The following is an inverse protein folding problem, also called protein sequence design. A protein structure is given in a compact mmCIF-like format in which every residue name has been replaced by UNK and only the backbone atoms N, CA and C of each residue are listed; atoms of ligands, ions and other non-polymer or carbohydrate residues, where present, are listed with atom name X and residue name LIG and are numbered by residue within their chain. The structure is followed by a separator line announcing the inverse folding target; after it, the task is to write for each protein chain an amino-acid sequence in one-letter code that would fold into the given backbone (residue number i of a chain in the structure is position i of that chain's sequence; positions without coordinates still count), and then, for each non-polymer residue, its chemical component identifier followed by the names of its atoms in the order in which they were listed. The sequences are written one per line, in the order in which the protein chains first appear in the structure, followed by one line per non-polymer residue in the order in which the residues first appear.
data_IF_399094283547
#
_entry.id   IF_399094283547
#
_cell.length_a   1.000
_cell.length_b   1.000
_cell.length_c   1.000
_cell.angle_alpha   90.00
_cell.angle_beta   90.00
_cell.angle_gamma   90.00
#
_symmetry.space_group_name_H-M   'P 1'
#
loop_
_entity.id
_entity.type
_entity.pdbx_description
1 polymer ?
#
# COMPACT_ATOMS: atom_id res chain seq x y z
N UNK A 1 -5.65 42.76 -5.54
CA UNK A 1 -6.04 42.57 -6.51
C UNK A 1 -4.88 41.32 -6.91
N UNK A 2 -4.51 40.31 -6.46
CA UNK A 2 -5.54 39.17 -7.31
C UNK A 2 -5.83 38.53 -6.46
N UNK A 3 -6.72 37.76 -6.37
CA UNK A 3 -7.22 36.20 -5.85
C UNK A 3 -7.03 35.37 -7.00
N UNK A 4 -6.02 34.93 -6.86
CA UNK A 4 -6.30 33.70 -7.52
C UNK A 4 -7.00 32.44 -7.32
N UNK A 5 -7.87 32.75 -8.12
CA UNK A 5 -9.12 31.62 -8.05
C UNK A 5 -8.55 30.55 -8.80
N UNK A 6 -8.15 29.75 -7.25
CA UNK A 6 -7.76 28.29 -7.59
C UNK A 6 -9.46 27.27 -7.83
N UNK A 7 -9.39 27.24 -9.28
CA UNK A 7 -10.59 26.42 -9.43
C UNK A 7 -10.81 24.91 -9.03
N UNK A 8 -11.56 24.62 -8.23
CA UNK A 8 -11.94 23.22 -6.94
C UNK A 8 -12.13 22.50 -7.93
N UNK A 9 -11.39 21.34 -7.67
CA UNK A 9 -10.63 20.13 -7.99
C UNK A 9 -12.14 19.13 -8.39
N UNK A 10 -12.54 18.83 -9.37
CA UNK A 10 -13.85 18.22 -9.56
C UNK A 10 -13.95 16.83 -8.53
N UNK A 11 -14.71 16.93 -7.65
CA UNK A 11 -15.47 16.35 -6.51
C UNK A 11 -16.17 15.13 -6.82
N UNK A 12 -16.05 14.27 -6.45
CA UNK A 12 -17.29 13.08 -7.19
C UNK A 12 -17.83 12.36 -5.59
N UNK A 13 -19.17 12.42 -4.83
CA UNK A 13 -19.49 11.96 -4.24
C UNK A 13 -20.31 9.81 -4.49
N UNK A 14 -19.65 8.81 -3.79
CA UNK A 14 -20.70 7.85 -3.79
C UNK A 14 -20.51 7.26 -2.28
N UNK A 15 -21.75 6.45 -2.24
CA UNK A 15 -21.88 5.85 -0.76
C UNK A 15 -21.63 4.52 -0.51
N UNK A 16 -20.26 4.90 -0.76
CA UNK A 16 -19.35 3.30 -0.55
C UNK A 16 -18.65 3.50 1.26
N UNK A 17 -18.85 2.64 2.09
CA UNK A 17 -18.81 2.61 3.64
C UNK A 17 -17.03 2.60 3.42
N UNK A 18 -16.43 2.13 2.79
CA UNK A 18 -14.90 2.69 2.42
C UNK A 18 -14.40 3.92 1.96
N UNK A 19 -15.07 4.57 1.87
CA UNK A 19 -15.07 6.43 1.09
C UNK A 19 -15.34 7.44 2.26
N UNK A 20 -16.77 6.29 3.30
CA UNK A 20 -16.67 7.52 4.16
C UNK A 20 -15.87 7.77 5.00
N UNK A 21 -14.31 7.02 5.00
CA UNK A 21 -13.28 7.10 5.57
C UNK A 21 -11.80 7.59 5.30
N UNK A 22 -12.11 7.36 3.79
CA UNK A 22 -10.70 8.09 3.29
C UNK A 22 -11.37 8.61 1.61
N UNK A 23 -10.48 9.66 1.47
CA UNK A 23 -10.83 10.15 0.46
C UNK A 23 -9.68 10.54 -0.89
N UNK A 24 -10.25 9.65 -1.75
CA UNK A 24 -9.16 9.25 -3.06
C UNK A 24 -8.81 9.84 -4.29
N UNK A 25 -8.03 10.65 -4.35
CA UNK A 25 -7.09 11.75 -5.23
C UNK A 25 -6.80 10.88 -6.69
N UNK A 26 -7.94 11.26 -7.52
CA UNK A 26 -6.95 10.24 -9.22
C UNK A 26 -6.28 11.33 -9.33
N UNK A 27 -4.79 11.03 -9.97
CA UNK A 27 -4.23 11.72 -10.82
C UNK A 27 -3.68 11.45 -11.97
N UNK A 28 -3.86 12.30 -13.04
CA UNK A 28 -3.45 12.05 -14.39
C UNK A 28 -2.19 11.34 -14.32
N UNK A 29 -2.20 10.11 -14.99
CA UNK A 29 -0.67 9.44 -15.27
C UNK A 29 0.31 10.16 -15.89
N UNK A 30 1.43 9.63 -15.10
CA UNK A 30 2.73 10.06 -15.30
C UNK A 30 3.56 10.52 -16.33
N UNK A 31 3.22 9.44 -17.11
CA UNK A 31 3.12 8.83 -18.50
C UNK A 31 2.73 9.72 -19.53
N UNK A 32 2.00 10.45 -19.64
CA UNK A 32 1.14 11.24 -20.13
C UNK A 32 1.99 11.64 -21.32
N UNK A 33 2.07 11.69 -22.94
CA UNK A 33 2.29 11.93 -23.86
C UNK A 33 2.86 13.92 -23.96
N UNK A 34 1.98 14.72 -23.03
CA UNK A 34 2.54 16.02 -22.52
C UNK A 34 2.89 15.84 -21.57
N UNK A 35 4.69 16.51 -21.52
CA UNK A 35 5.80 16.94 -20.61
C UNK A 35 4.71 17.96 -19.48
N UNK A 36 3.71 18.86 -20.92
CA UNK A 36 2.77 19.63 -19.20
C UNK A 36 1.82 18.88 -18.31
N UNK A 37 1.59 17.46 -18.64
CA UNK A 37 0.51 16.51 -17.40
C UNK A 37 1.64 16.11 -16.60
N UNK A 38 2.56 15.38 -16.45
CA UNK A 38 3.47 15.23 -15.99
C UNK A 38 4.16 16.31 -14.93
N UNK A 39 4.32 17.38 -15.77
CA UNK A 39 4.41 18.31 -14.57
C UNK A 39 3.19 18.86 -13.77
N UNK A 40 2.27 18.89 -14.14
CA UNK A 40 1.27 18.82 -13.53
C UNK A 40 1.13 17.89 -12.14
N UNK A 41 1.40 16.41 -12.43
CA UNK A 41 1.18 15.79 -11.03
C UNK A 41 2.41 15.84 -10.38
N UNK A 42 3.65 16.03 -11.01
CA UNK A 42 4.49 16.58 -10.52
C UNK A 42 4.58 17.69 -9.55
N UNK A 43 4.15 18.98 -10.19
CA UNK A 43 3.73 20.41 -9.24
C UNK A 43 2.60 20.34 -7.94
N UNK A 44 1.92 19.50 -8.49
CA UNK A 44 0.69 18.71 -7.54
C UNK A 44 0.78 17.93 -6.42
N UNK A 45 2.28 17.32 -6.65
CA UNK A 45 2.81 16.15 -5.66
C UNK A 45 4.01 16.55 -4.80
N UNK A 46 5.14 17.15 -5.30
CA UNK A 46 5.76 18.46 -5.36
C UNK A 46 5.77 19.80 -5.55
N UNK A 47 5.46 19.97 -4.23
CA UNK A 47 4.72 21.56 -3.91
C UNK A 47 6.19 22.54 -3.87
N UNK A 48 6.64 22.82 -5.50
CA UNK A 48 7.35 24.18 -5.11
C UNK A 48 6.66 25.23 -4.79
N UNK A 49 6.78 25.19 -3.39
CA UNK A 49 6.81 26.55 -2.56
C UNK A 49 5.76 25.75 -1.54
N UNK A 50 6.62 25.57 -0.05
CA UNK A 50 6.06 26.15 0.82
C UNK A 50 4.18 25.57 1.55
N UNK A 51 3.78 24.70 0.77
CA UNK A 51 2.17 24.59 1.00
C UNK A 51 2.63 22.42 1.14
N UNK A 52 1.12 22.13 1.90
CA UNK A 52 1.29 21.18 2.34
C UNK A 52 0.98 20.08 1.17
N UNK A 53 1.11 18.66 1.76
CA UNK A 53 0.91 18.09 0.55
C UNK A 53 -0.52 17.42 1.03
N UNK A 54 -1.42 17.29 -0.19
CA UNK A 54 -3.03 17.33 0.07
C UNK A 54 -3.44 15.97 0.34
N UNK A 55 -2.07 15.13 0.53
CA UNK A 55 -2.60 13.16 0.36
C UNK A 55 -1.86 13.04 1.33
N UNK A 56 -2.51 12.11 2.64
CA UNK A 56 -1.82 11.70 3.56
C UNK A 56 -1.04 10.31 3.19
N UNK A 57 -1.07 9.89 1.74
CA UNK A 57 -0.91 8.60 1.26
C UNK A 57 -0.93 8.85 -0.29
N UNK A 58 0.15 7.54 -0.99
CA UNK A 58 0.41 7.45 -2.54
C UNK A 58 0.08 6.02 -2.60
N UNK A 59 -0.57 5.70 -3.49
CA UNK A 59 -1.13 4.44 -4.63
C UNK A 59 -0.40 4.45 -5.69
N UNK A 60 1.36 3.72 -5.64
CA UNK A 60 1.64 3.83 -7.16
C UNK A 60 1.57 2.95 -7.84
N UNK A 61 0.51 2.92 -9.38
CA UNK A 61 0.35 1.59 -9.95
C UNK A 61 1.48 2.05 -11.34
N UNK A 62 1.67 0.93 -11.29
CA UNK A 62 3.27 0.16 -12.34
C UNK A 62 2.65 -1.26 -12.84
N UNK A 63 3.12 -1.18 -14.06
CA UNK A 63 2.92 -2.55 -14.82
C UNK A 63 4.74 -3.65 -14.44
N UNK A 64 5.98 -2.45 -13.80
CA UNK A 64 6.94 -3.12 -13.96
C UNK A 64 7.96 -2.23 -12.84
N UNK A 65 8.77 -2.16 -12.00
CA UNK A 65 9.53 -1.10 -11.11
C UNK A 65 10.56 -0.48 -12.86
N UNK A 66 10.62 0.46 -13.19
CA UNK A 66 11.76 1.03 -13.97
C UNK A 66 12.57 2.29 -13.19
N UNK A 67 13.44 2.99 -13.71
CA UNK A 67 14.22 3.93 -13.18
C UNK A 67 13.25 5.02 -13.23
N UNK A 68 12.45 5.31 -13.97
CA UNK A 68 11.51 6.80 -13.98
C UNK A 68 10.73 6.86 -12.92
N UNK A 69 9.79 4.96 -12.24
CA UNK A 69 9.44 5.13 -11.17
C UNK A 69 9.91 5.61 -10.13
N UNK A 70 11.05 5.22 -9.78
CA UNK A 70 12.27 5.48 -8.99
C UNK A 70 12.25 7.04 -8.99
N UNK A 71 12.61 7.20 -9.72
CA UNK A 71 12.72 9.05 -9.88
C UNK A 71 11.47 9.76 -8.99
N UNK A 72 10.22 9.21 -9.33
CA UNK A 72 9.35 9.80 -9.13
C UNK A 72 9.10 10.13 -7.87
N UNK A 73 8.96 8.50 -7.17
CA UNK A 73 8.73 8.70 -5.92
C UNK A 73 10.19 8.92 -4.76
N UNK A 74 11.29 8.77 -5.59
CA UNK A 74 12.53 10.08 -4.86
C UNK A 74 12.00 10.99 -4.75
N UNK A 75 11.48 12.19 -6.23
CA UNK A 75 11.37 13.42 -5.98
C UNK A 75 10.32 13.60 -4.72
N UNK A 76 9.28 13.09 -4.93
CA UNK A 76 8.11 12.89 -3.58
C UNK A 76 8.69 12.89 -2.40
N UNK A 77 9.98 11.99 -2.02
CA UNK A 77 10.67 11.93 -0.86
C UNK A 77 11.77 13.14 -0.69
N UNK A 78 12.01 13.76 -1.75
CA UNK A 78 13.41 14.71 -1.69
C UNK A 78 13.00 15.82 -0.94
N UNK A 79 11.48 16.37 -1.60
CA UNK A 79 11.16 17.46 -0.76
C UNK A 79 10.51 17.50 1.03
N UNK A 80 10.48 15.87 1.73
CA UNK A 80 10.35 15.79 2.90
C UNK A 80 11.87 16.00 3.63
N UNK A 81 13.04 16.24 2.74
CA UNK A 81 13.95 16.55 3.48
C UNK A 81 13.70 18.04 4.22
N UNK A 82 12.77 18.94 4.22
CA UNK A 82 13.07 20.35 4.79
C UNK A 82 11.82 19.78 6.02
N UNK A 83 10.87 18.87 5.81
CA UNK A 83 9.77 18.59 6.46
C UNK A 83 9.69 16.88 6.67
N UNK A 84 10.14 16.16 7.12
CA UNK A 84 9.98 15.01 7.19
C UNK A 84 8.72 13.93 7.26
N UNK A 85 7.56 14.23 6.05
CA UNK A 85 6.69 13.42 5.93
C UNK A 85 7.01 12.02 5.91
N UNK A 86 6.22 11.17 6.25
CA UNK A 86 6.29 9.44 6.67
C UNK A 86 6.14 8.83 5.24
N UNK A 87 6.83 8.56 4.63
CA UNK A 87 7.36 7.58 3.42
C UNK A 87 6.00 6.41 3.40
N UNK A 88 4.47 6.76 2.71
CA UNK A 88 3.27 6.47 2.62
C UNK A 88 2.64 6.70 1.48
N UNK A 89 3.72 5.37 0.83
CA UNK A 89 3.45 4.99 -0.54
C UNK A 89 3.66 3.34 -0.53
N UNK A 90 2.53 2.95 -1.36
CA UNK A 90 2.11 1.62 -1.68
C UNK A 90 2.14 1.54 -3.30
N UNK A 91 3.47 0.77 -3.58
CA UNK A 91 3.48 0.55 -5.41
C UNK A 91 2.71 -0.30 -5.32
N UNK A 92 1.80 -1.06 -6.52
CA UNK A 92 0.86 -1.97 -6.98
C UNK A 92 1.38 -2.21 -8.11
N UNK A 93 1.81 -3.75 -8.50
CA UNK A 93 1.82 -4.23 -9.58
C UNK A 93 0.54 -4.32 -10.45
N UNK A 94 0.03 -3.39 -11.46
CA UNK A 94 -1.44 -3.31 -11.80
C UNK A 94 -1.94 -4.22 -12.44
N UNK A 95 -1.08 -4.88 -13.52
CA UNK A 95 -1.17 -5.93 -14.02
C UNK A 95 -0.44 -7.24 -13.86
N UNK A 96 -0.81 -7.27 -12.90
CA UNK A 96 -0.38 -8.75 -12.22
C UNK A 96 -1.00 -10.11 -12.97
N UNK A 97 -2.08 -9.60 -13.86
CA UNK A 97 -2.52 -10.85 -14.76
C UNK A 97 -1.64 -10.57 -16.00
N UNK A 98 -1.26 -10.02 -16.38
CA UNK A 98 0.05 -9.81 -17.53
C UNK A 98 1.14 -10.28 -17.33
N UNK A 99 2.11 -10.26 -16.33
CA UNK A 99 3.09 -10.68 -15.94
C UNK A 99 3.20 -12.25 -16.33
N UNK A 100 4.55 -12.57 -16.98
CA UNK A 100 4.89 -13.77 -17.48
C UNK A 100 3.74 -13.97 -19.20
N UNK A 101 4.08 -12.99 -19.61
CA UNK A 101 2.73 -13.15 -20.59
C UNK A 101 0.82 -13.54 -19.95
N UNK A 102 0.59 -13.38 -18.99
CA UNK A 102 -0.56 -13.84 -19.47
C UNK A 102 -0.56 -15.76 -18.97
N UNK A 103 0.20 -16.12 -18.65
CA UNK A 103 0.15 -17.37 -18.36
C UNK A 103 -0.34 -17.98 -17.13
N UNK A 104 -0.74 -18.80 -17.16
CA UNK A 104 -1.97 -19.68 -15.88
C UNK A 104 -1.41 -19.13 -14.36
N UNK A 105 -0.41 -18.83 -13.80
CA UNK A 105 0.46 -18.68 -13.53
C UNK A 105 0.84 -17.31 -12.93
N UNK A 106 0.32 -16.54 -13.80
CA UNK A 106 0.73 -15.01 -13.92
C UNK A 106 0.68 -14.09 -12.66
N UNK A 107 -0.22 -14.59 -11.73
CA UNK A 107 -0.29 -14.66 -10.29
C UNK A 107 0.33 -14.51 -9.46
N UNK A 108 0.94 -15.82 -9.53
CA UNK A 108 2.08 -16.32 -8.59
C UNK A 108 3.36 -16.10 -8.95
N UNK A 109 3.75 -15.66 -10.45
CA UNK A 109 4.42 -14.86 -10.48
C UNK A 109 4.96 -13.07 -10.74
N UNK A 110 3.75 -12.70 -10.34
CA UNK A 110 3.40 -11.54 -9.44
C UNK A 110 3.68 -11.37 -8.05
N UNK A 111 3.21 -12.25 -7.33
CA UNK A 111 3.63 -12.12 -6.10
C UNK A 111 4.82 -12.65 -5.61
N UNK A 112 5.59 -13.13 -6.55
CA UNK A 112 7.18 -13.37 -6.47
C UNK A 112 7.98 -12.30 -7.06
N UNK A 113 7.56 -11.41 -8.04
CA UNK A 113 8.19 -10.08 -8.07
C UNK A 113 8.19 -8.87 -7.45
N UNK A 114 6.55 -8.83 -6.86
CA UNK A 114 6.23 -8.22 -5.88
C UNK A 114 7.37 -8.49 -4.38
N UNK A 115 7.66 -9.76 -4.02
CA UNK A 115 8.17 -10.62 -2.77
C UNK A 115 9.69 -9.76 -3.32
N UNK A 116 10.48 -10.03 -4.52
CA UNK A 116 11.70 -9.68 -4.61
C UNK A 116 11.97 -7.99 -4.72
N UNK A 117 10.54 -7.20 -5.46
CA UNK A 117 10.94 -5.92 -4.74
C UNK A 117 10.68 -5.56 -3.50
N UNK A 118 10.10 -5.97 -2.77
CA UNK A 118 10.43 -5.97 -0.91
C UNK A 118 11.28 -6.07 -0.33
N UNK A 119 12.03 -7.04 -1.28
CA UNK A 119 13.15 -7.25 -0.82
C UNK A 119 14.68 -6.15 -1.27
N UNK A 120 14.39 -5.40 -1.98
CA UNK A 120 15.13 -4.39 -2.44
C UNK A 120 14.94 -3.30 -1.61
N UNK A 121 16.63 -3.50 -1.12
CA UNK A 121 16.61 -1.90 -0.35
C UNK A 121 16.03 -0.55 -1.04
N UNK A 122 16.19 -0.02 -2.19
CA UNK A 122 15.76 1.19 -3.02
C UNK A 122 14.72 0.98 -3.02
N UNK A 123 13.91 0.61 -2.97
CA UNK A 123 12.55 0.13 -3.29
C UNK A 123 11.70 0.17 -1.89
N UNK A 124 12.49 -0.51 -0.85
CA UNK A 124 12.47 -0.44 0.67
C UNK A 124 12.21 1.22 0.93
N UNK A 125 13.16 1.85 0.56
CA UNK A 125 13.23 3.39 0.72
C UNK A 125 12.13 4.10 0.20
N UNK A 126 11.51 3.60 -0.72
CA UNK A 126 10.50 4.23 -1.77
C UNK A 126 9.10 4.02 -1.36
N UNK A 127 8.81 2.79 -0.75
CA UNK A 127 7.73 2.46 -0.68
C UNK A 127 7.13 1.38 0.60
N UNK A 128 6.27 1.69 1.32
CA UNK A 128 5.97 0.57 2.70
C UNK A 128 5.84 -0.53 1.76
N UNK A 129 5.38 -1.12 1.21
CA UNK A 129 5.12 -2.74 0.84
C UNK A 129 4.55 -2.21 -1.09
N UNK A 130 4.84 -3.47 -1.75
CA UNK A 130 4.58 -3.83 -3.04
C UNK A 130 4.00 -4.97 -3.22
N UNK A 131 1.94 -4.45 -3.99
CA UNK A 131 1.44 -5.53 -3.93
C UNK A 131 0.97 -5.79 -5.69
N UNK A 132 0.66 -7.03 -5.97
CA UNK A 132 0.20 -7.11 -7.08
C UNK A 132 -1.33 -7.43 -6.92
N UNK A 133 -1.98 -6.88 -8.12
CA UNK A 133 -3.29 -6.41 -8.15
C UNK A 133 -3.43 -6.56 -9.89
N UNK A 134 -4.66 -7.49 -10.09
CA UNK A 134 -5.41 -7.75 -11.32
C UNK A 134 -6.65 -6.92 -11.13
N UNK A 135 -6.63 -5.60 -11.15
CA UNK A 135 -8.08 -4.82 -11.11
C UNK A 135 -9.25 -4.73 -12.22
N UNK A 136 -8.99 -5.38 -13.74
CA UNK A 136 -9.62 -6.13 -14.30
C UNK A 136 -10.56 -7.29 -13.54
N UNK A 137 -9.93 -7.94 -13.08
CA UNK A 137 -10.03 -9.55 -12.37
C UNK A 137 -10.78 -9.28 -11.36
N UNK A 138 -10.41 -7.91 -10.29
CA UNK A 138 -11.35 -8.21 -9.25
C UNK A 138 -12.61 -7.01 -9.42
N UNK A 139 -13.06 -6.18 -10.52
CA UNK A 139 -13.79 -5.44 -10.87
C UNK A 139 -15.03 -6.62 -11.45
N UNK A 140 -14.03 -7.32 -12.18
CA UNK A 140 -14.89 -8.75 -12.92
C UNK A 140 -15.73 -9.35 -12.08
N UNK A 141 -14.71 -9.98 -11.15
CA UNK A 141 -15.59 -10.76 -9.87
C UNK A 141 -16.79 -9.96 -9.40
N UNK A 142 -16.29 -8.97 -8.91
CA UNK A 142 -17.30 -8.18 -7.85
C UNK A 142 -18.34 -7.53 -9.12
N UNK A 143 -18.33 -7.95 -9.96
CA UNK A 143 -20.01 -7.58 -10.67
C UNK A 143 -20.03 -8.82 -11.77
N UNK A 144 -19.60 -9.86 -11.25
CA UNK A 144 -20.39 -11.40 -12.23
C UNK A 144 -21.66 -11.42 -12.05
N UNK A 145 -22.10 -11.71 -13.51
CA UNK A 145 -23.84 -12.27 -13.11
C UNK A 145 -23.62 -13.80 -13.95
N UNK A 146 -25.31 -13.99 -13.31
CA UNK A 146 -25.23 -15.97 -13.73
C UNK A 146 -25.45 -15.59 -15.20
N UNK A 147 -25.68 -15.30 -16.28
CA UNK A 147 -25.36 -15.44 -17.68
C UNK A 147 -23.70 -15.27 -17.65
N UNK A 148 -22.90 -14.79 -17.08
CA UNK A 148 -21.76 -14.84 -17.98
C UNK A 148 -20.74 -16.23 -16.87
N UNK A 149 -21.67 -16.49 -15.91
CA UNK A 149 -21.11 -18.00 -15.34
C UNK A 149 -21.95 -19.02 -16.16
N UNK A 150 -22.88 -19.15 -16.64
CA UNK A 150 -23.15 -19.28 -17.57
C UNK A 150 -22.88 -19.90 -19.06
N UNK A 151 -22.30 -18.71 -19.41
CA UNK A 151 -21.20 -19.01 -20.29
C UNK A 151 -19.74 -19.28 -20.42
N UNK A 152 -19.09 -19.13 -19.11
CA UNK A 152 -17.73 -19.83 -19.00
C UNK A 152 -18.21 -20.91 -18.68
N UNK A 153 -19.12 -21.70 -18.25
CA UNK A 153 -19.57 -22.94 -17.78
C UNK A 153 -19.50 -23.54 -18.79
N UNK A 154 -20.09 -23.24 -19.69
CA UNK A 154 -20.77 -23.68 -21.47
C UNK A 154 -19.14 -23.60 -21.83
N UNK A 155 -18.32 -23.04 -22.20
CA UNK A 155 -16.97 -22.93 -22.43
C UNK A 155 -15.52 -24.60 -21.75
N UNK A 156 -16.17 -24.03 -20.34
CA UNK A 156 -15.09 -24.71 -19.20
C UNK A 156 -15.83 -26.32 -19.42
N UNK A 157 -16.83 -26.55 -20.38
CA UNK A 157 -16.90 -28.53 -20.62
C UNK A 157 -16.99 -29.05 -21.82
N UNK A 158 -16.14 -27.63 -22.69
CA UNK A 158 -15.38 -27.75 -23.74
C UNK A 158 -13.91 -28.96 -23.58
N UNK A 159 -13.90 -30.25 -24.38
CA UNK A 159 -12.71 -31.23 -23.96
C UNK A 159 -11.27 -30.28 -23.76
N UNK A 160 -9.87 -30.58 -22.90
CA UNK A 160 -9.06 -29.89 -22.59
C UNK A 160 -8.05 -29.44 -23.80
N UNK A 161 -7.94 -30.09 -24.68
CA UNK A 161 -7.46 -29.85 -25.52
C UNK A 161 -8.03 -28.56 -26.79
N UNK A 162 -9.22 -28.96 -26.56
CA UNK A 162 -9.82 -27.82 -26.94
C UNK A 162 -9.90 -26.44 -26.26
N UNK A 163 -10.04 -26.16 -25.09
CA UNK A 163 -9.82 -25.28 -24.07
C UNK A 163 -8.02 -24.75 -24.28
N UNK A 164 -7.45 -25.82 -24.33
CA UNK A 164 -5.86 -25.15 -24.59
C UNK A 164 -5.55 -24.38 -25.95
N UNK A 165 -6.32 -25.27 -26.94
CA UNK A 165 -6.07 -24.31 -28.03
C UNK A 165 -6.77 -22.46 -28.16
N UNK A 166 -7.83 -22.95 -27.79
CA UNK A 166 -9.19 -21.78 -27.58
C UNK A 166 -8.40 -20.56 -26.67
N UNK A 167 -7.95 -21.06 -25.79
CA UNK A 167 -7.21 -20.32 -24.44
C UNK A 167 -5.80 -20.07 -24.63
N UNK A 168 -4.93 -20.07 -26.07
CA UNK A 168 -3.49 -19.60 -26.29
C UNK A 168 -3.71 -18.22 -27.04
N UNK A 169 -4.60 -17.55 -27.29
CA UNK A 169 -4.92 -16.12 -27.53
C UNK A 169 -6.18 -15.81 -27.52
N UNK A 170 -6.04 -14.57 -27.47
CA UNK A 170 -7.71 -13.57 -27.85
C UNK A 170 -8.33 -13.62 -28.85
N UNK A 171 -7.26 -13.71 -29.84
CA UNK A 171 -7.35 -14.01 -31.20
C UNK A 171 -8.63 -14.95 -31.35
N UNK A 172 -7.21 -16.13 -30.91
CA UNK A 172 -8.33 -17.24 -31.26
C UNK A 172 -9.86 -17.59 -30.43
N UNK A 173 -9.60 -17.26 -29.44
CA UNK A 173 -10.95 -17.11 -28.47
C UNK A 173 -12.21 -16.16 -29.05
N UNK A 174 -11.84 -14.95 -29.83
CA UNK A 174 -12.74 -14.57 -30.86
C UNK A 174 -13.01 -14.43 -32.29
N UNK A 175 -12.13 -15.70 -32.37
CA UNK A 175 -12.39 -16.55 -33.83
C UNK A 175 -13.83 -17.07 -34.16
N UNK A 176 -14.44 -16.75 -35.66
CA UNK A 176 -15.63 -17.42 -35.71
C UNK A 176 -15.08 -18.62 -36.03
N UNK A 177 -16.20 -19.31 -34.83
CA UNK A 177 -16.29 -21.07 -34.86
C UNK A 177 -17.60 -21.48 -34.44
N UNK A 178 -18.21 -21.92 -35.57
CA UNK A 178 -19.54 -22.42 -35.20
C UNK A 178 -19.68 -23.97 -34.50
N UNK A 179 -18.96 -24.62 -34.15
CA UNK A 179 -18.84 -25.73 -33.08
C UNK A 179 -18.96 -25.18 -31.49
N UNK A 180 -18.61 -23.72 -31.35
CA UNK A 180 -18.31 -23.40 -30.01
C UNK A 180 -20.12 -23.10 -29.54
N UNK A 181 -19.96 -23.28 -27.80
CA UNK A 181 -21.51 -23.49 -27.56
C UNK A 181 -21.92 -21.92 -27.68
N UNK A 182 -21.08 -20.86 -27.87
CA UNK A 182 -21.27 -19.09 -27.88
C UNK A 182 -21.12 -18.27 -29.17
N UNK A 183 -21.70 -17.95 -29.23
CA UNK A 183 -22.00 -16.92 -30.28
C UNK A 183 -20.74 -15.91 -30.28
N UNK A 184 -20.11 -15.68 -31.35
CA UNK A 184 -18.57 -14.48 -31.29
C UNK A 184 -18.66 -13.42 -30.52
N UNK A 185 -19.83 -12.62 -30.60
CA UNK A 185 -19.75 -11.77 -29.83
C UNK A 185 -19.87 -11.76 -28.18
N UNK A 186 -20.57 -13.22 -27.80
CA UNK A 186 -20.61 -13.45 -26.41
C UNK A 186 -19.21 -13.59 -26.09
N UNK A 187 -18.36 -14.33 -26.30
CA UNK A 187 -17.03 -14.47 -26.66
C UNK A 187 -15.96 -13.38 -26.38
N UNK A 188 -16.34 -12.24 -27.92
CA UNK A 188 -15.61 -10.76 -27.31
C UNK A 188 -16.37 -10.62 -25.90
N UNK A 189 -17.26 -10.46 -25.66
CA UNK A 189 -17.66 -10.00 -24.38
C UNK A 189 -17.08 -10.06 -23.37
N UNK A 190 -16.97 -11.53 -23.15
CA UNK A 190 -16.36 -12.14 -21.85
C UNK A 190 -14.85 -11.77 -21.69
N UNK A 191 -14.08 -11.45 -22.78
CA UNK A 191 -13.15 -11.13 -22.87
C UNK A 191 -12.17 -9.99 -22.80
N UNK A 192 -13.23 -9.00 -23.36
CA UNK A 192 -13.11 -7.13 -23.15
C UNK A 192 -13.67 -7.15 -21.41
N UNK A 193 -14.53 -8.15 -20.87
CA UNK A 193 -14.98 -7.73 -18.94
C UNK A 193 -13.48 -8.27 -18.49
N UNK A 194 -13.46 -9.69 -18.31
CA UNK A 194 -12.35 -10.80 -18.24
C UNK A 194 -10.91 -10.33 -18.16
N UNK A 195 -10.76 -10.09 -19.57
CA UNK A 195 -9.29 -10.46 -20.34
C UNK A 195 -9.32 -11.88 -20.20
N UNK A 196 -8.29 -12.17 -21.40
CA UNK A 196 -8.01 -13.82 -21.74
C UNK A 196 -7.33 -14.43 -20.48
N UNK A 197 -6.82 -14.10 -19.75
CA UNK A 197 -6.64 -14.47 -18.22
C UNK A 197 -7.38 -14.41 -17.06
N UNK A 198 -8.54 -13.94 -17.02
CA UNK A 198 -9.45 -13.98 -16.33
C UNK A 198 -10.54 -15.37 -16.71
N UNK A 199 -10.93 -14.82 -18.24
CA UNK A 199 -11.47 -16.15 -18.67
C UNK A 199 -10.95 -17.77 -18.15
N UNK A 200 -9.42 -17.69 -18.35
CA UNK A 200 -8.84 -18.80 -18.59
C UNK A 200 -8.84 -19.71 -16.84
N UNK A 201 -9.02 -18.21 -15.82
CA UNK A 201 -8.65 -18.61 -14.37
C UNK A 201 -10.14 -18.78 -14.38
N UNK A 202 -10.78 -18.62 -14.63
CA UNK A 202 -12.92 -18.61 -14.30
C UNK A 202 -13.03 -20.10 -14.95
N UNK A 203 -12.53 -20.44 -16.45
CA UNK A 203 -13.17 -21.92 -16.84
C UNK A 203 -12.26 -22.72 -16.03
N UNK A 204 -10.87 -22.57 -15.53
CA UNK A 204 -10.27 -23.66 -14.88
C UNK A 204 -10.97 -23.49 -13.74
N UNK A 205 -11.30 -22.64 -12.54
CA UNK A 205 -11.78 -22.89 -11.06
C UNK A 205 -13.63 -23.78 -11.30
N UNK A 206 -14.41 -23.56 -12.37
CA UNK A 206 -15.70 -24.24 -13.43
C UNK A 206 -14.62 -25.81 -12.97
N UNK A 207 -13.87 -25.68 -13.98
CA UNK A 207 -13.85 -27.49 -14.58
C UNK A 207 -13.04 -28.14 -13.58
N UNK A 208 -12.35 -27.47 -12.42
CA UNK A 208 -12.00 -28.36 -11.57
C UNK A 208 -13.12 -28.45 -10.26
N UNK A 209 -14.16 -27.71 -10.30
CA UNK A 209 -15.23 -28.09 -9.19
C UNK A 209 -15.14 -26.94 -8.06
N UNK A 210 -14.12 -26.21 -8.39
CA UNK A 210 -13.78 -24.89 -7.57
C UNK A 210 -14.63 -24.17 -7.19
N UNK A 211 -15.06 -23.66 -8.29
CA UNK A 211 -16.32 -22.57 -8.30
C UNK A 211 -17.39 -23.43 -9.46
N UNK A 212 -18.42 -23.58 -7.86
CA UNK A 212 -20.04 -24.35 -8.65
C UNK A 212 -21.03 -23.38 -8.95
N UNK A 213 -21.07 -22.30 -8.80
CA UNK A 213 -22.30 -21.23 -9.08
C UNK A 213 -21.26 -19.40 -8.85
N UNK A 214 -22.30 -19.08 -9.45
CA UNK A 214 -21.78 -17.37 -9.96
C UNK A 214 -21.24 -16.84 -8.85
N UNK A 215 -21.67 -17.22 -7.23
CA UNK A 215 -21.33 -16.59 -5.62
C UNK A 215 -20.08 -17.06 -5.69
N UNK A 216 -19.65 -18.50 -5.90
CA UNK A 216 -18.33 -19.09 -5.35
C UNK A 216 -17.12 -18.45 -6.36
N UNK A 217 -17.83 -18.17 -7.46
CA UNK A 217 -16.43 -18.01 -8.85
C UNK A 217 -16.15 -16.11 -8.58
N UNK A 218 -17.49 -15.16 -8.34
CA UNK A 218 -17.70 -14.12 -7.80
C UNK A 218 -16.33 -13.58 -6.90
N UNK A 219 -16.37 -14.69 -5.90
CA UNK A 219 -15.48 -14.79 -4.48
C UNK A 219 -14.38 -14.94 -4.96
N UNK A 220 -13.88 -16.11 -5.39
CA UNK A 220 -12.89 -16.59 -5.86
C UNK A 220 -12.25 -15.75 -6.62
N UNK A 221 -12.66 -14.47 -7.82
CA UNK A 221 -11.97 -13.81 -8.41
C UNK A 221 -11.46 -12.70 -8.13
N UNK A 222 -12.70 -12.18 -6.91
CA UNK A 222 -12.03 -11.42 -5.83
C UNK A 222 -10.74 -11.77 -5.32
N UNK A 223 -10.83 -12.53 -4.01
CA UNK A 223 -9.48 -12.82 -3.55
C UNK A 223 -8.17 -13.01 -4.27
N UNK A 224 -8.41 -13.61 -5.84
CA UNK A 224 -6.90 -14.29 -6.56
C UNK A 224 -6.73 -12.45 -6.71
N UNK A 225 -7.70 -11.66 -6.51
CA UNK A 225 -7.38 -10.18 -7.87
C UNK A 225 -6.12 -9.64 -6.79
N UNK A 226 -6.51 -9.67 -5.72
CA UNK A 226 -5.18 -9.01 -4.50
C UNK A 226 -6.13 -8.03 -4.45
N UNK A 227 -6.84 -7.31 -4.87
CA UNK A 227 -7.64 -5.64 -4.13
C UNK A 227 -8.22 -6.06 -2.25
N UNK A 228 -8.69 -7.38 -2.22
CA UNK A 228 -8.63 -7.57 -0.92
C UNK A 228 -7.54 -6.85 0.19
N UNK A 229 -6.53 -8.10 0.24
CA UNK A 229 -5.21 -7.72 0.80
C UNK A 229 -4.86 -6.01 0.17
N UNK A 230 -4.62 -5.43 -0.32
CA UNK A 230 -4.63 -4.01 -0.67
C UNK A 230 -5.58 -3.20 0.19
N UNK A 231 -6.96 -3.55 0.29
CA UNK A 231 -7.89 -3.01 0.71
C UNK A 231 -7.75 -2.96 2.54
N UNK A 232 -7.13 -4.45 2.76
CA UNK A 232 -6.58 -4.91 4.47
C UNK A 232 -5.37 -3.67 4.77
N UNK A 233 -4.46 -3.91 3.73
CA UNK A 233 -3.19 -2.74 4.26
C UNK A 233 -3.81 -1.56 4.12
N UNK A 234 -4.52 -0.79 3.30
CA UNK A 234 -4.83 0.35 3.11
C UNK A 234 -5.66 0.62 4.68
N UNK A 235 -6.50 0.01 5.13
CA UNK A 235 -7.48 0.23 6.25
C UNK A 235 -6.58 -0.50 7.76
N UNK A 236 -5.58 -1.48 7.93
CA UNK A 236 -4.81 -1.76 8.75
C UNK A 236 -3.31 -0.29 8.92
N UNK A 237 -2.65 0.34 7.75
CA UNK A 237 -1.57 0.51 8.00
C UNK A 237 -1.80 2.43 7.74
N UNK A 238 -2.51 2.86 7.04
CA UNK A 238 -2.87 4.11 6.81
C UNK A 238 -4.29 4.53 7.49
N UNK A 239 -4.91 3.79 8.40
CA UNK A 239 -6.15 4.36 9.20
C UNK A 239 -5.39 4.28 10.14
N UNK A 240 -4.65 3.26 11.18
CA UNK A 240 -3.66 3.18 12.13
C UNK A 240 -2.74 4.80 12.58
N UNK A 241 -2.50 4.97 11.38
CA UNK A 241 -1.38 6.31 11.72
C UNK A 241 -1.99 7.68 11.14
N UNK A 242 -3.28 7.81 10.63
CA UNK A 242 -3.97 8.51 10.05
C UNK A 242 -4.11 9.78 11.43
N UNK A 243 -4.32 9.67 12.02
CA UNK A 243 -5.18 10.87 13.65
C UNK A 243 -3.16 11.51 13.82
N UNK A 244 -2.23 10.61 13.72
CA UNK A 244 -0.96 10.89 13.66
C UNK A 244 -0.59 11.71 13.18
N UNK A 245 -0.98 11.59 11.70
CA UNK A 245 -0.63 12.31 10.56
C UNK A 245 -1.22 13.87 10.87
N UNK A 246 -2.70 13.43 10.57
CA UNK A 246 -2.97 14.60 10.94
C UNK A 246 -2.14 15.82 11.84
N UNK A 247 -2.54 15.24 13.33
CA UNK A 247 -2.01 15.97 14.76
C UNK A 247 -0.08 16.45 14.17
N UNK A 248 0.90 15.93 13.31
CA UNK A 248 1.67 16.23 12.67
C UNK A 248 1.80 17.42 11.49
N UNK A 249 0.60 17.18 11.21
CA UNK A 249 0.58 18.42 10.02
C UNK A 249 -0.12 19.70 10.50
N UNK A 250 -0.85 19.28 11.40
CA UNK A 250 -1.79 20.49 12.16
C UNK A 250 -0.38 21.62 13.15
N UNK A 251 0.65 20.84 13.43
CA UNK A 251 1.81 20.88 14.31
C UNK A 251 3.28 21.65 13.42
N UNK A 252 3.28 20.99 12.47
CA UNK A 252 3.82 21.76 11.39
C UNK A 252 3.34 23.15 10.58
N UNK A 253 2.00 23.21 10.38
CA UNK A 253 1.06 24.18 10.17
C UNK A 253 1.27 25.49 11.51
N UNK A 254 1.04 25.02 12.42
CA UNK A 254 1.35 25.97 13.60
C UNK A 254 2.63 26.96 13.63
N UNK A 255 3.48 25.45 13.54
CA UNK A 255 4.88 26.40 13.44
C UNK A 255 5.27 27.25 12.26
N UNK A 256 4.55 27.11 11.01
CA UNK A 256 4.94 28.19 10.58
C UNK A 256 4.27 29.33 10.50
N UNK A 257 2.74 29.09 10.98
CA UNK A 257 2.29 30.30 11.39
C UNK A 257 2.72 31.34 12.12
N UNK A 258 3.26 30.75 13.23
CA UNK A 258 3.80 31.51 14.49
C UNK A 258 5.11 31.68 14.11
N UNK A 259 5.53 31.53 13.32
CA UNK A 259 6.84 32.09 12.41
C UNK A 259 6.71 33.28 11.37
N UNK A 260 6.04 33.18 10.58
CA UNK A 260 5.47 33.85 9.34
C UNK A 260 4.36 35.34 10.18
N UNK A 261 3.48 35.05 11.04
CA UNK A 261 2.12 36.14 11.89
C UNK A 261 2.43 35.87 13.83
N UNK A 262 3.68 36.40 13.97
CA UNK A 262 3.77 36.53 15.34
C UNK A 262 2.76 37.26 15.97
N UNK A 263 2.29 36.91 16.78
CA UNK A 263 1.40 37.48 17.73
C UNK A 263 1.89 37.56 19.29
N UNK A 264 2.17 38.41 20.40
CA UNK A 264 2.47 39.09 22.00
C UNK A 264 2.40 37.02 22.69
N UNK A 265 1.60 36.30 22.34
CA UNK A 265 1.78 34.93 22.95
C UNK A 265 2.53 34.17 21.90
N UNK A 266 3.07 34.54 20.69
CA UNK A 266 4.07 33.93 20.05
C UNK A 266 4.96 32.81 20.93
N UNK A 267 5.69 33.29 21.40
CA UNK A 267 6.72 33.03 22.32
C UNK A 267 6.26 31.43 23.21
N UNK A 268 5.47 31.87 23.62
CA UNK A 268 4.58 30.77 25.00
C UNK A 268 4.09 29.41 24.22
N UNK A 269 3.50 29.90 22.90
CA UNK A 269 2.56 28.75 22.32
C UNK A 269 3.74 28.56 21.57
N UNK A 270 4.80 28.67 21.31
CA UNK A 270 6.40 27.96 20.76
C UNK A 270 6.91 27.30 21.40
N UNK A 271 6.96 27.65 22.39
CA UNK A 271 7.24 26.61 23.56
C UNK A 271 6.28 25.32 23.75
N UNK A 272 5.06 26.00 24.19
CA UNK A 272 3.67 24.71 23.78
C UNK A 272 3.82 23.47 23.17
N UNK A 273 4.26 24.30 21.92
CA UNK A 273 4.51 23.36 20.39
C UNK A 273 5.57 22.54 20.77
N UNK A 274 6.90 22.82 20.92
CA UNK A 274 8.13 22.44 21.08
C UNK A 274 7.78 21.20 22.77
N UNK A 275 6.56 21.89 23.22
CA UNK A 275 6.78 20.65 24.46
C UNK A 275 5.64 19.18 24.31
N UNK A 276 4.58 19.52 23.20
CA UNK A 276 4.10 18.51 22.77
C UNK A 276 4.63 17.82 21.77
N UNK A 277 5.36 18.21 20.95
CA UNK A 277 6.37 17.58 19.92
C UNK A 277 8.00 16.49 20.65
N UNK A 278 8.42 17.27 21.30
CA UNK A 278 9.32 16.41 22.36
C UNK A 278 8.68 15.44 22.99
N UNK A 279 7.41 15.72 23.84
CA UNK A 279 6.57 14.89 24.59
C UNK A 279 5.93 13.12 24.10
N UNK A 280 5.65 13.26 23.13
CA UNK A 280 4.60 12.35 22.16
C UNK A 280 6.18 11.37 21.82
N UNK A 281 5.72 10.43 22.40
CA UNK A 281 6.90 9.18 21.84
C UNK A 281 6.64 8.59 20.06
N UNK A 282 5.17 8.72 19.65
CA UNK A 282 4.72 8.13 18.57
C UNK A 282 5.00 9.16 17.73
N UNK A 283 5.95 10.44 17.82
CA UNK A 283 6.73 11.76 16.68
C UNK A 283 7.99 10.83 16.82
N UNK A 284 8.76 10.79 17.62
CA UNK A 284 9.95 10.40 17.82
C UNK A 284 9.93 8.68 16.83
N UNK A 285 9.18 7.70 17.24
CA UNK A 285 9.01 6.65 16.22
C UNK A 285 8.66 6.89 14.81
N UNK A 286 8.03 8.01 14.41
CA UNK A 286 7.34 8.28 13.08
C UNK A 286 8.70 9.19 12.49
N UNK A 287 9.65 9.62 13.61
CA UNK A 287 11.04 10.78 12.92
C UNK A 287 12.18 9.39 12.85
N UNK A 288 12.05 8.44 13.63
CA UNK A 288 13.26 7.06 13.54
C UNK A 288 12.78 6.46 12.12
N UNK A 289 11.38 6.19 11.82
CA UNK A 289 10.70 5.46 10.37
C UNK A 289 11.49 5.85 9.55
N UNK A 290 10.78 7.49 9.40
CA UNK A 290 11.78 8.45 8.12
C UNK A 290 13.35 8.68 8.13
N UNK A 291 13.78 8.67 9.26
CA UNK A 291 15.27 8.31 9.22
C UNK A 291 15.74 6.89 8.31
N UNK A 292 15.24 5.57 9.12
CA UNK A 292 15.59 4.76 8.91
C UNK A 292 15.10 4.77 7.43
N UNK A 293 13.82 4.76 6.45
CA UNK A 293 13.74 4.60 5.55
C UNK A 293 14.76 5.49 4.39
N UNK A 294 14.52 7.47 4.55
CA UNK A 294 15.93 7.25 3.89
C UNK A 294 17.11 7.47 4.11
N UNK A 295 17.33 6.01 4.72
CA UNK A 295 18.86 5.33 5.09
C UNK A 295 19.77 6.36 6.01
N UNK A 296 19.39 7.20 6.11
CA UNK A 296 19.78 8.48 7.27
C UNK A 296 20.34 7.88 8.80
N UNK A 297 19.67 6.29 9.23
CA UNK A 297 19.94 5.58 9.93
C UNK A 297 20.07 4.01 9.23
N UNK A 298 20.76 3.78 9.39
CA UNK A 298 21.28 2.19 8.37
C UNK A 298 21.54 0.87 9.93
N UNK A 299 20.52 0.04 9.79
CA UNK A 299 20.69 -1.33 10.57
C UNK A 299 21.09 -2.54 10.26
N UNK A 300 21.56 -3.46 10.39
CA UNK A 300 22.21 -4.44 9.82
C UNK A 300 21.23 -5.32 9.20
N UNK A 301 21.39 -5.78 7.91
CA UNK A 301 20.39 -6.77 7.24
C UNK A 301 19.41 -7.41 8.03
N UNK A 302 20.05 -8.17 8.89
CA UNK A 302 19.67 -8.97 9.61
C UNK A 302 17.92 -8.19 10.51
N UNK A 303 18.46 -7.12 11.07
CA UNK A 303 17.65 -6.40 11.99
C UNK A 303 17.14 -5.55 11.67
N UNK A 304 16.62 -5.00 9.99
CA UNK A 304 15.65 -4.05 9.17
C UNK A 304 14.59 -4.47 9.45
N UNK A 305 13.72 -6.11 9.09
CA UNK A 305 13.05 -6.38 9.07
C UNK A 305 12.25 -6.04 10.62
N UNK A 306 12.97 -6.73 11.37
CA UNK A 306 12.80 -6.41 13.49
C UNK A 306 12.14 -4.83 13.42
N UNK A 307 12.83 -4.07 12.55
CA UNK A 307 12.87 -2.47 13.09
C UNK A 307 11.65 -1.80 12.43
N UNK A 308 11.56 -2.31 11.46
CA UNK A 308 9.99 -2.32 10.30
C UNK A 308 8.96 -2.72 10.83
N UNK A 309 9.07 -3.89 11.40
CA UNK A 309 7.92 -4.38 12.04
C UNK A 309 7.68 -3.54 13.48
N UNK A 310 8.90 -3.26 14.66
CA UNK A 310 8.71 -2.80 15.55
C UNK A 310 8.30 -1.03 15.50
N UNK A 311 8.52 -0.71 14.45
CA UNK A 311 8.10 0.85 13.90
C UNK A 311 6.59 0.66 13.35
N UNK A 312 6.00 -0.55 13.04
CA UNK A 312 4.53 -0.54 12.65
C UNK A 312 3.90 -0.32 11.20
N UNK A 313 5.82 -0.44 10.15
CA UNK A 313 5.33 -1.00 8.76
C UNK A 313 4.47 -2.12 8.63
N UNK A 314 4.04 -3.05 9.47
CA UNK A 314 2.97 -3.98 9.20
C UNK A 314 1.46 -3.90 9.62
N UNK A 315 1.21 -2.99 11.11
CA UNK A 315 0.30 -2.90 11.73
C UNK A 315 1.09 -2.14 12.88
N UNK A 316 -0.08 -1.37 13.50
CA UNK A 316 0.39 -1.25 15.34
C UNK A 316 0.01 -2.10 16.00
N UNK A 317 -0.68 -3.56 15.86
CA UNK A 317 -1.19 -4.21 17.42
C UNK A 317 0.27 -4.91 17.94
N UNK A 318 0.37 -5.51 18.91
CA UNK A 318 2.22 -5.92 19.43
C UNK A 318 1.97 -6.62 18.96
N UNK A 319 1.00 -7.57 18.55
CA UNK A 319 1.35 -9.04 17.76
C UNK A 319 1.88 -8.71 16.03
N UNK A 320 1.53 -8.22 15.88
CA UNK A 320 1.92 -7.39 14.62
C UNK A 320 3.26 -6.77 14.53
N UNK A 321 3.82 -6.26 15.45
CA UNK A 321 4.95 -5.60 16.12
C UNK A 321 5.88 -6.52 16.03
N UNK A 322 5.64 -7.32 16.83
CA UNK A 322 6.12 -8.50 17.56
C UNK A 322 6.76 -9.57 16.25
N UNK A 323 5.93 -9.68 15.34
CA UNK A 323 5.80 -10.66 14.25
C UNK A 323 5.30 -11.86 15.09
N UNK A 324 4.60 -12.17 15.66
CA UNK A 324 3.69 -13.03 15.93
C UNK A 324 2.34 -13.35 15.31
N UNK A 325 1.51 -14.52 15.83
CA UNK A 325 0.08 -14.92 15.10
C UNK A 325 -0.46 -13.56 15.97
N UNK A 326 -1.65 -13.31 15.16
CA UNK A 326 -3.14 -11.93 16.01
C UNK A 326 -3.73 -12.54 16.83
N UNK A 327 -3.67 -14.18 16.95
CA UNK A 327 -4.08 -14.58 18.08
C UNK A 327 -3.52 -15.06 19.43
N UNK A 328 -1.94 -14.59 19.27
CA UNK A 328 -1.04 -14.84 20.19
C UNK A 328 -1.77 -14.28 21.94
N UNK A 329 -1.53 -14.79 22.74
CA UNK A 329 -2.01 -14.76 24.15
C UNK A 329 -1.10 -13.86 25.12
N UNK A 330 -1.22 -12.99 25.56
CA UNK A 330 -0.76 -11.71 26.63
C UNK A 330 0.81 -12.62 27.23
N UNK A 331 0.59 -13.72 27.82
CA UNK A 331 1.77 -14.03 28.24
C UNK A 331 2.88 -14.40 26.97
N UNK A 332 2.80 -14.57 26.04
CA UNK A 332 3.45 -15.24 24.48
C UNK A 332 4.19 -13.90 24.24
N UNK A 333 3.04 -12.01 24.10
CA UNK A 333 3.42 -11.15 23.89
C UNK A 333 4.63 -10.18 24.96
N UNK A 334 3.82 -10.76 26.54
CA UNK A 334 4.70 -10.49 27.47
C UNK A 334 6.58 -10.96 27.32
N UNK A 335 6.69 -12.30 26.98
CA UNK A 335 7.86 -12.82 26.54
C UNK A 335 8.84 -12.50 25.92
N UNK A 336 7.58 -12.08 24.16
CA UNK A 336 8.88 -11.71 23.28
C UNK A 336 8.71 -10.27 23.90
N UNK A 337 8.49 -9.34 24.42
CA UNK A 337 8.81 -7.94 24.69
C UNK A 337 9.99 -7.71 25.68
N UNK A 338 9.80 -9.10 26.66
CA UNK A 338 10.76 -8.77 27.59
C UNK A 338 12.44 -8.83 26.62
N UNK A 339 12.57 -10.02 25.51
CA UNK A 339 13.26 -10.50 24.87
C UNK A 339 13.71 -9.71 24.38
N UNK A 340 12.98 -8.67 23.14
CA UNK A 340 13.05 -7.90 22.55
C UNK A 340 13.71 -6.88 23.01
N UNK A 341 13.24 -6.25 24.14
CA UNK A 341 14.23 -5.08 25.36
C UNK A 341 15.34 -5.50 25.41
N UNK A 342 15.55 -6.72 25.81
CA UNK A 342 16.92 -6.75 26.54
C UNK A 342 17.94 -7.21 24.92
N UNK A 343 17.39 -7.39 24.23
CA UNK A 343 17.96 -7.20 22.57
C UNK A 343 18.56 -5.71 22.49
N UNK A 344 17.63 -5.12 22.08
CA UNK A 344 17.96 -3.90 21.71
C UNK A 344 18.33 -3.07 23.04
N UNK A 345 18.11 -2.98 24.17
CA UNK A 345 19.14 -2.51 24.96
C UNK A 345 20.86 -2.64 25.32
N UNK A 346 21.05 -4.06 24.48
CA UNK A 346 22.43 -4.47 24.34
C UNK A 346 23.18 -4.22 23.16
N UNK A 347 22.20 -4.07 22.20
CA UNK A 347 22.60 -2.89 21.09
C UNK A 347 22.95 -1.55 21.49
N UNK A 348 22.04 -1.13 21.84
CA UNK A 348 22.34 0.29 22.68
C UNK A 348 23.65 0.68 23.28
N UNK A 349 24.25 -0.35 24.17
CA UNK A 349 25.27 -0.49 24.84
C UNK A 349 26.42 -0.92 24.57
N UNK A 350 26.21 -1.37 23.48
CA UNK A 350 27.08 -1.61 22.50
C UNK A 350 28.53 -0.68 22.09
N UNK A 351 29.58 -1.11 22.46
CA UNK A 351 30.35 0.05 21.91
C UNK A 351 30.24 0.26 20.92
N UNK A 352 30.48 -0.89 20.02
CA UNK A 352 30.55 -1.16 18.66
C UNK A 352 29.88 -0.67 17.75
N UNK A 353 28.32 -0.03 18.77
CA UNK A 353 27.78 0.54 17.85
C UNK A 353 27.77 2.16 17.45
N UNK A 354 27.12 2.51 16.38
CA UNK A 354 27.50 4.00 15.82
C UNK A 354 26.05 4.69 16.86
N UNK A 355 26.56 6.22 17.42
CA UNK A 355 25.43 7.20 17.81
C UNK A 355 24.09 6.45 17.68
N UNK A 356 23.97 6.97 15.99
CA UNK A 356 22.44 7.19 15.31
C UNK A 356 21.65 6.32 15.66
N UNK A 357 22.51 4.77 15.49
CA UNK A 357 22.03 3.43 15.68
C UNK A 357 21.61 2.73 17.58
N UNK A 358 22.38 3.44 18.52
CA UNK A 358 22.09 3.59 19.66
C UNK A 358 20.97 4.32 20.26
N UNK A 359 21.01 5.67 19.47
CA UNK A 359 19.68 6.18 19.58
C UNK A 359 18.64 5.68 19.39
N UNK A 360 18.63 4.95 18.25
CA UNK A 360 17.78 4.56 17.44
C UNK A 360 16.98 3.32 18.08
N UNK A 361 17.69 2.52 18.87
CA UNK A 361 17.56 1.42 19.27
C UNK A 361 16.97 1.82 20.94
N UNK A 362 17.69 3.21 20.97
CA UNK A 362 16.71 3.21 22.48
C UNK A 362 15.28 4.09 22.03
N UNK A 363 14.81 4.64 21.39
CA UNK A 363 13.15 4.58 20.98
C UNK A 363 12.88 3.22 20.68
N UNK A 364 13.36 2.28 20.30
CA UNK A 364 12.58 1.01 19.90
C UNK A 364 12.18 0.52 21.18
N UNK A 365 13.36 0.35 22.08
CA UNK A 365 13.35 0.14 23.47
C UNK A 365 11.99 0.85 24.29
N UNK A 366 11.83 1.72 24.09
CA UNK A 366 10.97 2.53 24.89
C UNK A 366 9.39 2.18 24.16
N UNK A 367 9.29 1.97 22.49
CA UNK A 367 8.05 1.30 21.89
C UNK A 367 7.87 0.19 22.62
N UNK A 368 8.86 -0.90 22.91
CA UNK A 368 8.01 -2.06 23.66
C UNK A 368 7.64 -2.03 25.16
N UNK A 369 8.63 -0.70 25.71
CA UNK A 369 8.07 -0.27 27.24
C UNK A 369 7.01 -0.02 27.10
N UNK A 370 6.27 0.64 26.30
CA UNK A 370 4.97 1.42 26.04
C UNK A 370 4.08 0.43 25.82
N UNK A 371 4.34 -0.75 24.84
CA UNK A 371 3.27 -1.73 24.39
C UNK A 371 3.19 -2.80 26.33
N UNK A 372 4.06 -2.80 26.85
CA UNK A 372 3.96 -3.49 27.96
C UNK A 372 3.30 -2.95 29.07
N UNK A 373 3.12 -1.38 29.11
CA UNK A 373 2.39 -1.09 30.07
C UNK A 373 0.69 -0.80 29.34
N UNK A 374 0.80 -1.32 27.99
CA UNK A 374 -0.80 -1.50 27.53
C UNK A 374 -0.95 -2.49 28.02
N UNK A 375 -0.41 -3.67 27.80
CA UNK A 375 -0.80 -5.14 28.33
C UNK A 375 -0.69 -5.37 29.96
N UNK A 376 -0.43 -4.04 30.76
CA UNK A 376 -0.52 -4.24 32.16
C UNK A 376 -1.56 -3.45 32.66
N UNK A 377 -2.30 -2.15 31.62
CA UNK A 377 -3.84 -1.78 32.09
C UNK A 377 -5.46 -3.05 31.95
N UNK A 378 -5.83 -3.20 32.71
CA UNK A 378 -7.14 -4.07 32.63
C UNK A 378 -7.39 -3.64 31.99
N UNK A 379 -7.81 -3.77 30.48
CA UNK A 379 -9.28 -3.35 30.07
C UNK A 379 -10.46 -3.54 30.94
N UNK A 380 -10.66 -2.20 31.23
CA UNK A 380 -11.76 -2.26 31.98
C UNK A 380 -13.19 -1.39 30.90
#
# INVERSE_FOLDING_TARGET
KSAQSTNPLPSLSTPSASLAEMTLIDTPGLASVSEEISKRTEDFLALEGDRDTPADAVLYLMRHFHRSDARFLEAFHAEELAHPSPVNAIAILSRADELGSGRPDALESAQRVANRYRGDARIRRLCQTVMPVAGLLAQSGATLREAEYQALAAIAALPPERLGLLLASADRFVADDPELPLAQAERADLVRRLGLFGVGLAVRLIASGEAADADTLSTALVQRSGVEDLRRVLMTQFAARRELLKARAALVVLQAVLREDPVDAAPELAFALERVQAGAHEFTELRLFNAFRSGAVSFRPEEEDEVDRLLGAHGTSPAARLGLDDDAGPDALRTALFDTIARWRQRAESPMTSRDVADAAGVLVRSCEGMLQLLSVPTG
#
